data_IF_727348166461
#
_entry.id   IF_727348166461
#
_cell.length_a   1.000
_cell.length_b   1.000
_cell.length_c   1.000
_cell.angle_alpha   90.00
_cell.angle_beta   90.00
_cell.angle_gamma   90.00
#
_symmetry.space_group_name_H-M   'P 1'
#
loop_
_entity.id
_entity.type
_entity.pdbx_description
1 polymer ?
#
# COMPACT_ATOMS: atom_id res chain seq x y z
N UNK A 1 -37.48 -6.23 -6.77
CA UNK A 1 -37.27 -6.25 -7.99
C UNK A 1 -36.42 -7.36 -7.87
N UNK A 2 -36.72 -8.08 -9.28
CA UNK A 2 -35.47 -9.56 -9.54
C UNK A 2 -34.81 -9.02 -9.68
N UNK A 3 -33.51 -8.94 -9.48
CA UNK A 3 -32.09 -8.05 -9.84
C UNK A 3 -31.02 -9.40 -10.25
N UNK A 4 -30.25 -9.82 -11.33
CA UNK A 4 -29.69 -11.10 -11.85
C UNK A 4 -28.26 -10.04 -12.26
N UNK A 5 -27.16 -11.10 -10.99
CA UNK A 5 -26.25 -11.00 -10.98
C UNK A 5 -25.17 -11.92 -12.31
N UNK A 6 -24.46 -10.97 -13.16
CA UNK A 6 -23.54 -11.88 -14.22
C UNK A 6 -21.94 -11.57 -14.13
N UNK A 7 -21.31 -12.03 -14.52
CA UNK A 7 -19.80 -12.23 -14.31
C UNK A 7 -19.73 -11.50 -15.78
N UNK A 8 -19.11 -10.28 -15.58
CA UNK A 8 -18.70 -9.80 -16.80
C UNK A 8 -17.10 -10.44 -17.13
N UNK A 9 -16.70 -10.11 -18.22
CA UNK A 9 -15.80 -10.49 -18.63
C UNK A 9 -14.76 -9.57 -19.59
N UNK A 10 -14.61 -8.57 -18.58
CA UNK A 10 -13.63 -7.24 -19.06
C UNK A 10 -12.87 -7.66 -19.87
N UNK A 11 -11.34 -8.36 -19.70
CA UNK A 11 -10.67 -8.72 -20.25
C UNK A 11 -10.60 -9.35 -21.24
N UNK A 12 -11.70 -9.92 -21.73
CA UNK A 12 -11.87 -10.98 -23.12
C UNK A 12 -13.13 -10.93 -23.23
N UNK A 13 -13.57 -9.76 -23.11
CA UNK A 13 -15.53 -9.49 -24.33
C UNK A 13 -15.83 -8.07 -24.31
N UNK A 14 -14.86 -7.43 -25.97
CA UNK A 14 -15.03 -5.76 -25.90
C UNK A 14 -16.63 -5.38 -25.35
N UNK A 15 -17.63 -6.07 -25.74
CA UNK A 15 -18.89 -6.06 -25.40
C UNK A 15 -19.13 -5.55 -23.68
N UNK A 16 -18.93 -6.67 -22.98
CA UNK A 16 -18.79 -6.58 -21.65
C UNK A 16 -18.10 -5.03 -21.17
N UNK A 17 -16.55 -5.28 -21.64
CA UNK A 17 -15.71 -4.24 -21.27
C UNK A 17 -16.55 -2.74 -21.72
N UNK A 18 -16.99 -2.78 -23.15
CA UNK A 18 -18.18 -1.45 -23.26
C UNK A 18 -19.23 -1.00 -22.10
N UNK A 19 -19.84 -1.96 -21.59
CA UNK A 19 -20.86 -1.68 -20.77
C UNK A 19 -20.52 -1.30 -19.74
N UNK A 20 -19.39 -2.36 -19.25
CA UNK A 20 -18.67 -1.53 -17.52
C UNK A 20 -17.99 -0.62 -17.92
N UNK A 21 -17.38 -0.05 -18.93
CA UNK A 21 -16.60 1.24 -18.67
C UNK A 21 -18.02 2.19 -19.15
N UNK A 22 -18.93 2.15 -20.17
CA UNK A 22 -20.26 2.84 -20.05
C UNK A 22 -20.44 3.40 -18.36
N UNK A 23 -20.85 2.10 -17.91
CA UNK A 23 -21.64 2.05 -16.81
C UNK A 23 -20.37 3.14 -15.40
N UNK A 24 -19.42 2.77 -15.76
CA UNK A 24 -18.30 3.64 -14.45
C UNK A 24 -18.35 4.99 -15.15
N UNK A 25 -18.37 5.59 -16.48
CA UNK A 25 -18.04 7.06 -16.71
C UNK A 25 -19.55 7.57 -16.52
N UNK A 26 -21.18 6.62 -16.55
CA UNK A 26 -21.76 7.75 -15.98
C UNK A 26 -22.23 8.11 -14.50
N UNK A 27 -21.16 6.99 -13.71
CA UNK A 27 -21.00 6.84 -12.22
C UNK A 27 -20.05 8.07 -11.81
N UNK A 28 -19.35 8.50 -13.42
CA UNK A 28 -18.28 9.21 -12.54
C UNK A 28 -16.41 9.06 -12.15
N UNK A 29 -16.80 7.39 -12.62
CA UNK A 29 -15.72 6.30 -12.00
C UNK A 29 -15.31 6.17 -13.10
N UNK A 30 -13.72 5.57 -13.07
CA UNK A 30 -12.29 5.64 -13.90
C UNK A 30 -12.43 3.81 -14.11
N UNK A 31 -12.19 3.63 -14.96
CA UNK A 31 -11.58 2.04 -15.36
C UNK A 31 -10.44 1.37 -14.43
N UNK A 32 -10.16 0.69 -13.98
CA UNK A 32 -8.90 0.05 -13.75
C UNK A 32 -8.34 -1.14 -14.45
N UNK A 33 -7.24 -1.40 -14.48
CA UNK A 33 -6.28 -2.72 -15.48
C UNK A 33 -6.40 -3.93 -14.58
N UNK A 34 -5.90 -3.09 -13.29
CA UNK A 34 -5.69 -4.65 -12.47
C UNK A 34 -6.70 -5.02 -11.77
N UNK A 35 -8.14 -5.00 -11.92
CA UNK A 35 -9.25 -6.20 -12.02
C UNK A 35 -9.13 -7.48 -12.06
N UNK A 36 -9.01 -8.04 -11.89
CA UNK A 36 -9.40 -10.04 -11.64
C UNK A 36 -10.52 -10.50 -11.95
N UNK A 37 -11.57 -10.07 -11.04
CA UNK A 37 -12.97 -10.33 -11.63
C UNK A 37 -13.98 -8.91 -11.76
N UNK A 38 -15.08 -8.90 -12.46
CA UNK A 38 -16.15 -7.96 -12.97
C UNK A 38 -17.29 -8.77 -12.81
N UNK A 39 -18.41 -8.19 -11.89
CA UNK A 39 -19.69 -8.31 -11.80
C UNK A 39 -20.44 -7.68 -12.45
N UNK A 40 -21.87 -7.87 -13.05
CA UNK A 40 -22.99 -6.90 -13.33
C UNK A 40 -24.26 -6.88 -12.94
N UNK A 41 -24.37 -6.31 -12.17
CA UNK A 41 -26.04 -6.39 -11.66
C UNK A 41 -27.36 -5.91 -12.60
N UNK A 42 -28.12 -6.56 -13.20
CA UNK A 42 -29.11 -6.70 -14.07
C UNK A 42 -30.56 -6.44 -13.69
N UNK A 43 -31.16 -5.70 -14.56
CA UNK A 43 -32.36 -5.58 -14.31
C UNK A 43 -33.23 -6.04 -15.92
N UNK A 44 -33.54 -6.78 -16.13
CA UNK A 44 -33.99 -7.47 -17.46
C UNK A 44 -32.49 -7.29 -18.26
N UNK A 45 -32.33 -6.78 -19.54
CA UNK A 45 -31.31 -6.80 -20.21
C UNK A 45 -30.59 -5.54 -20.01
N UNK A 46 -31.18 -4.52 -18.90
CA UNK A 46 -29.84 -3.53 -18.69
C UNK A 46 -29.20 -3.73 -17.05
N UNK A 47 -27.80 -3.26 -17.74
CA UNK A 47 -26.82 -3.12 -16.75
C UNK A 47 -26.99 -2.06 -15.56
N UNK A 48 -27.19 -2.42 -14.17
CA UNK A 48 -27.77 -1.06 -13.25
C UNK A 48 -27.04 -0.86 -12.29
N UNK A 49 -26.42 -1.87 -12.18
CA UNK A 49 -24.53 -2.17 -10.81
C UNK A 49 -23.74 -2.57 -11.93
N UNK A 50 -22.77 -2.45 -11.12
CA UNK A 50 -21.47 -3.33 -11.21
C UNK A 50 -20.27 -2.73 -10.01
N UNK A 51 -19.11 -3.91 -9.62
CA UNK A 51 -18.33 -3.88 -9.13
C UNK A 51 -17.31 -4.92 -9.48
N UNK A 52 -16.15 -5.10 -9.38
CA UNK A 52 -14.30 -5.58 -9.76
C UNK A 52 -13.88 -5.83 -7.85
N UNK A 53 -12.94 -6.72 -8.28
CA UNK A 53 -11.71 -7.10 -7.07
C UNK A 53 -11.01 -7.41 -7.93
N UNK A 54 -9.85 -6.93 -7.05
CA UNK A 54 -8.34 -7.11 -7.27
C UNK A 54 -8.02 -7.46 -5.64
N UNK A 55 -7.62 -8.64 -5.85
CA UNK A 55 -6.74 -9.24 -5.13
C UNK A 55 -8.16 -9.24 -3.81
N UNK A 56 -8.00 -8.92 -2.53
CA UNK A 56 -9.32 -9.12 -1.71
C UNK A 56 -9.76 -7.05 -1.31
N UNK A 57 -9.59 -6.08 -2.50
CA UNK A 57 -9.71 -5.07 -2.57
C UNK A 57 -11.23 -4.76 -3.78
N UNK A 58 -12.20 -4.23 -3.03
CA UNK A 58 -13.38 -4.29 -4.21
C UNK A 58 -12.95 -2.44 -4.68
N UNK A 59 -13.14 -2.25 -6.11
CA UNK A 59 -12.73 -1.97 -6.75
C UNK A 59 -13.99 -1.53 -7.89
N UNK A 60 -14.12 -0.33 -8.52
CA UNK A 60 -14.83 0.09 -9.77
C UNK A 60 -16.53 -0.15 -9.24
N UNK A 61 -17.02 0.38 -8.20
CA UNK A 61 -18.34 -0.29 -7.92
C UNK A 61 -19.37 0.99 -8.00
N UNK A 62 -20.05 0.70 -9.09
CA UNK A 62 -21.08 1.82 -9.09
C UNK A 62 -22.70 1.26 -9.41
N UNK A 63 -23.52 2.39 -9.12
CA UNK A 63 -25.35 1.73 -9.43
C UNK A 63 -25.74 2.83 -9.68
N UNK A 64 -26.45 2.66 -10.98
CA UNK A 64 -27.40 3.85 -11.64
C UNK A 64 -28.11 4.27 -10.46
N UNK A 65 -28.10 5.87 -10.83
CA UNK A 65 -28.86 6.71 -9.91
C UNK A 65 -30.35 6.15 -9.63
N UNK A 66 -31.21 5.66 -10.70
CA UNK A 66 -33.09 5.18 -10.87
C UNK A 66 -32.64 4.16 -9.69
N UNK A 67 -31.58 3.44 -9.45
CA UNK A 67 -31.59 2.42 -8.39
C UNK A 67 -31.16 2.60 -6.99
N UNK A 68 -30.96 3.92 -6.53
CA UNK A 68 -30.27 4.17 -5.30
C UNK A 68 -31.45 4.15 -4.01
N UNK A 69 -31.21 3.15 -3.24
CA UNK A 69 -31.94 2.43 -2.42
C UNK A 69 -31.19 1.73 -0.99
N UNK A 70 -29.53 1.54 -1.19
CA UNK A 70 -29.38 0.22 -0.46
C UNK A 70 -29.45 -1.04 -1.37
N UNK A 71 -30.18 -1.62 -1.79
CA UNK A 71 -30.62 -3.12 -2.33
C UNK A 71 -29.95 -3.62 -3.20
N UNK A 72 -29.72 -2.90 -4.62
CA UNK A 72 -28.68 -3.01 -5.54
C UNK A 72 -26.95 -2.64 -5.10
N UNK A 73 -26.67 -2.44 -4.15
CA UNK A 73 -25.47 -2.01 -3.76
C UNK A 73 -24.58 -2.84 -2.67
N UNK A 74 -25.85 -3.44 -1.59
CA UNK A 74 -25.54 -4.33 -0.62
C UNK A 74 -25.81 -5.69 -1.63
N UNK A 75 -26.64 -6.18 -2.45
CA UNK A 75 -26.54 -7.47 -3.45
C UNK A 75 -24.46 -7.31 -4.26
N UNK A 76 -24.27 -6.18 -4.69
CA UNK A 76 -23.47 -6.14 -5.57
C UNK A 76 -21.98 -6.62 -4.23
N UNK A 77 -22.09 -5.84 -3.68
CA UNK A 77 -20.93 -5.92 -2.69
C UNK A 77 -20.62 -6.99 -1.63
N UNK A 78 -22.21 -7.58 -1.22
CA UNK A 78 -22.19 -9.16 -0.75
C UNK A 78 -21.65 -10.00 -1.45
N UNK A 79 -22.17 -10.01 -2.70
CA UNK A 79 -21.72 -11.29 -3.51
C UNK A 79 -19.88 -10.91 -3.55
N UNK A 80 -19.38 -9.76 -4.32
CA UNK A 80 -18.51 -9.64 -4.05
C UNK A 80 -17.22 -10.26 -2.60
N UNK A 81 -18.04 -9.65 -1.83
CA UNK A 81 -17.51 -10.14 -0.65
C UNK A 81 -17.10 -11.27 -0.07
N UNK A 82 -18.09 -12.48 -0.65
CA UNK A 82 -17.97 -13.67 -0.55
C UNK A 82 -16.96 -14.30 -1.16
N UNK A 83 -17.50 -13.79 -2.55
CA UNK A 83 -15.73 -14.09 -3.72
C UNK A 83 -14.81 -14.31 -2.88
N UNK A 84 -14.48 -13.23 -2.37
CA UNK A 84 -13.13 -12.55 -1.74
C UNK A 84 -12.96 -13.84 -0.65
N UNK A 85 -13.82 -14.02 0.58
CA UNK A 85 -13.66 -14.56 1.53
C UNK A 85 -13.54 -16.47 1.29
N UNK A 86 -14.29 -17.07 0.12
CA UNK A 86 -14.24 -17.95 -0.68
C UNK A 86 -12.80 -18.46 -1.18
N UNK A 87 -11.99 -17.50 -1.52
CA UNK A 87 -10.65 -17.60 -2.06
C UNK A 87 -9.91 -18.01 -1.11
N UNK A 88 -10.27 -17.82 0.21
CA UNK A 88 -9.67 -17.98 1.40
C UNK A 88 -8.64 -16.74 2.30
N UNK A 89 -9.49 -15.49 1.78
CA UNK A 89 -8.77 -14.21 1.91
C UNK A 89 -9.33 -13.91 3.23
N UNK A 90 -8.62 -13.41 4.07
CA UNK A 90 -9.27 -13.49 5.91
C UNK A 90 -9.84 -11.92 5.98
N UNK A 91 -9.82 -11.30 4.91
CA UNK A 91 -9.76 -9.36 5.11
C UNK A 91 -10.50 -8.80 3.61
N UNK A 92 -11.18 -8.00 3.61
CA UNK A 92 -11.70 -7.55 2.84
C UNK A 92 -11.97 -5.74 2.63
N UNK A 93 -11.24 -5.34 1.68
CA UNK A 93 -11.15 -3.31 1.23
C UNK A 93 -11.93 -2.84 0.65
N UNK A 94 -11.81 -1.64 1.19
CA UNK A 94 -12.75 -1.05 -0.04
C UNK A 94 -12.28 0.77 0.80
N UNK A 95 -11.81 1.03 -0.43
CA UNK A 95 -11.53 2.62 -0.81
C UNK A 95 -12.24 3.12 -1.76
N UNK A 96 -13.19 4.45 -1.16
CA UNK A 96 -14.66 5.24 -1.32
C UNK A 96 -14.69 6.35 -0.96
N UNK A 97 -15.70 7.30 -1.78
CA UNK A 97 -15.88 8.75 -1.35
C UNK A 97 -16.88 8.28 0.08
N UNK A 98 -16.41 9.03 0.94
CA UNK A 98 -17.31 10.07 2.04
C UNK A 98 -18.81 9.75 1.78
N UNK A 99 -19.24 9.95 1.02
CA UNK A 99 -20.81 10.01 0.74
C UNK A 99 -21.29 8.10 0.60
N UNK A 100 -20.48 7.54 0.32
CA UNK A 100 -21.01 5.99 0.15
C UNK A 100 -20.57 5.03 1.37
N UNK A 101 -19.94 5.45 2.74
CA UNK A 101 -19.91 4.86 3.55
C UNK A 101 -20.49 4.30 4.85
N UNK A 102 -21.88 5.20 4.53
CA UNK A 102 -22.82 4.75 5.64
C UNK A 102 -23.37 3.47 4.97
N UNK A 103 -23.14 3.00 3.76
CA UNK A 103 -23.60 1.84 2.83
C UNK A 103 -22.85 1.10 3.07
N UNK A 104 -21.32 0.83 3.25
CA UNK A 104 -20.40 0.17 3.56
C UNK A 104 -20.71 -0.27 5.16
N UNK A 105 -20.58 0.50 6.08
CA UNK A 105 -20.94 0.22 7.48
C UNK A 105 -22.25 -0.66 7.82
N UNK A 106 -23.07 -0.67 6.63
CA UNK A 106 -24.41 -1.58 7.13
C UNK A 106 -23.49 -2.66 6.59
N UNK A 107 -23.13 -3.28 5.87
CA UNK A 107 -22.42 -3.91 5.47
C UNK A 107 -21.31 -4.85 6.45
N UNK A 108 -21.36 -3.87 7.45
CA UNK A 108 -20.14 -3.97 8.46
C UNK A 108 -18.53 -4.26 7.99
N UNK A 109 -18.71 -3.11 7.15
CA UNK A 109 -17.23 -2.40 7.15
C UNK A 109 -16.86 -1.72 8.22
N UNK A 110 -15.73 -1.50 8.97
CA UNK A 110 -15.53 -0.52 9.96
C UNK A 110 -14.35 0.63 8.96
N UNK A 111 -14.60 1.95 9.23
CA UNK A 111 -13.24 3.06 8.71
C UNK A 111 -11.88 2.47 9.57
N UNK A 112 -11.38 2.86 8.75
CA UNK A 112 -9.78 2.81 8.99
C UNK A 112 -9.01 4.00 9.41
N UNK A 113 -9.01 4.69 8.08
CA UNK A 113 -8.84 6.21 8.36
C UNK A 113 -9.43 7.13 6.93
N UNK A 114 -9.61 8.54 7.07
CA UNK A 114 -10.09 9.16 6.07
C UNK A 114 -9.34 10.20 5.85
N UNK A 115 -9.04 10.97 4.25
CA UNK A 115 -8.83 11.95 3.77
C UNK A 115 -9.76 13.23 3.42
N UNK A 116 -9.76 14.12 3.09
CA UNK A 116 -10.50 15.12 2.30
C UNK A 116 -11.16 13.81 1.19
N UNK A 117 -11.17 13.07 0.30
CA UNK A 117 -12.72 12.76 -0.81
C UNK A 117 -12.28 11.35 -0.32
N UNK A 118 -11.46 10.76 0.59
CA UNK A 118 -11.32 9.13 0.59
C UNK A 118 -11.78 8.37 1.86
N UNK A 119 -12.39 7.67 2.04
CA UNK A 119 -12.24 6.99 3.16
C UNK A 119 -11.75 5.40 2.48
N UNK A 120 -10.88 4.81 3.80
CA UNK A 120 -10.45 3.79 3.35
C UNK A 120 -10.99 2.62 4.67
N UNK A 121 -11.84 1.79 4.32
CA UNK A 121 -12.58 0.62 4.77
C UNK A 121 -12.22 -0.31 4.75
N UNK A 122 -12.61 -1.67 6.06
CA UNK A 122 -11.89 -2.99 5.92
C UNK A 122 -13.57 -3.53 6.17
N UNK A 123 -13.62 -5.07 5.94
CA UNK A 123 -13.71 -6.01 6.59
C UNK A 123 -13.21 -7.16 6.67
N UNK A 124 -12.44 -7.79 8.76
CA UNK A 124 -11.93 -8.81 8.43
C UNK A 124 -12.44 -9.59 9.88
N UNK A 125 -11.94 -10.79 9.75
CA UNK A 125 -11.93 -11.36 11.03
C UNK A 125 -11.34 -10.76 12.13
N UNK A 126 -10.02 -10.46 11.50
CA UNK A 126 -9.15 -9.63 12.30
C UNK A 126 -8.05 -8.98 11.60
N UNK A 127 -8.88 -7.57 11.69
CA UNK A 127 -8.69 -6.19 10.95
C UNK A 127 -7.39 -5.36 11.69
N UNK A 128 -7.88 -4.31 11.53
CA UNK A 128 -6.92 -3.20 12.32
C UNK A 128 -6.73 -3.15 13.63
N UNK A 129 -7.39 -3.54 14.34
CA UNK A 129 -8.08 -3.69 15.67
C UNK A 129 -6.90 -4.54 16.43
N UNK A 130 -6.91 -5.81 15.57
CA UNK A 130 -6.13 -7.05 15.89
C UNK A 130 -4.43 -6.20 15.65
N UNK A 131 -4.67 -6.06 14.16
CA UNK A 131 -2.59 -5.34 13.77
C UNK A 131 -1.93 -4.56 14.74
N UNK A 132 -2.92 -3.51 15.85
CA UNK A 132 -2.54 -2.51 16.21
C UNK A 132 -2.51 -3.12 17.74
N UNK A 133 -3.46 -4.26 17.91
CA UNK A 133 -2.66 -5.20 19.52
C UNK A 133 -1.62 -5.84 18.91
N UNK A 134 -1.17 -6.08 18.16
CA UNK A 134 0.21 -6.88 18.14
C UNK A 134 1.16 -5.98 17.87
N UNK A 135 0.93 -4.64 17.36
CA UNK A 135 2.27 -4.17 17.47
C UNK A 135 2.27 -3.48 18.97
N UNK A 136 0.85 -3.54 20.05
CA UNK A 136 0.90 -3.18 21.41
C UNK A 136 2.15 -3.94 22.24
N UNK A 137 2.11 -5.10 21.72
CA UNK A 137 3.09 -6.73 22.25
C UNK A 137 4.57 -5.81 22.03
N UNK A 138 5.03 -4.64 21.69
CA UNK A 138 6.31 -4.27 21.12
C UNK A 138 6.61 -2.90 21.48
N UNK A 139 5.76 -2.00 22.79
CA UNK A 139 5.74 -0.98 23.00
C UNK A 139 7.16 -1.34 24.10
N UNK A 140 7.90 0.08 23.86
CA UNK A 140 9.11 0.12 24.47
C UNK A 140 9.00 1.75 25.51
N UNK A 141 9.59 1.39 26.71
CA UNK A 141 9.29 2.66 27.65
C UNK A 141 10.94 3.72 27.21
N UNK A 142 10.52 4.77 26.76
CA UNK A 142 11.99 5.86 26.54
C UNK A 142 11.05 6.80 26.01
N UNK A 143 11.83 8.41 26.37
CA UNK A 143 11.43 9.28 25.99
C UNK A 143 11.39 9.38 24.29
N UNK A 144 12.25 9.65 23.62
CA UNK A 144 12.70 8.95 22.36
C UNK A 144 12.56 7.85 21.37
N UNK A 145 10.86 7.66 20.83
CA UNK A 145 10.67 6.54 19.87
C UNK A 145 10.69 6.77 18.39
N UNK A 146 11.00 6.17 18.04
CA UNK A 146 11.35 6.17 16.42
C UNK A 146 10.26 5.72 15.36
N UNK A 147 9.98 6.15 14.68
CA UNK A 147 9.01 4.91 13.50
C UNK A 147 10.24 5.03 11.99
N UNK A 148 10.46 4.28 11.71
CA UNK A 148 10.56 4.15 10.04
C UNK A 148 10.09 3.09 9.11
N UNK A 149 9.03 3.74 7.86
CA UNK A 149 8.59 2.80 6.88
C UNK A 149 9.31 3.10 6.13
N UNK A 150 9.23 1.82 5.15
CA UNK A 150 10.69 1.53 4.08
C UNK A 150 9.74 0.16 3.18
N UNK A 151 10.10 0.22 2.08
CA UNK A 151 9.74 -0.39 0.81
C UNK A 151 10.90 -1.92 1.35
N UNK A 152 12.47 -1.53 0.76
CA UNK A 152 13.35 -2.08 1.14
C UNK A 152 13.29 -2.74 -0.09
N UNK A 153 13.37 -2.61 -1.85
CA UNK A 153 13.34 -3.36 -2.29
C UNK A 153 14.06 -3.24 -3.59
N UNK A 154 15.61 -3.64 -3.18
CA UNK A 154 15.88 -3.87 -2.11
C UNK A 154 16.69 -3.52 -0.83
N UNK A 155 16.56 -4.40 0.09
CA UNK A 155 17.34 -3.38 0.98
C UNK A 155 18.43 -3.15 1.12
N UNK A 156 19.21 -1.75 0.93
CA UNK A 156 20.37 -0.54 0.53
C UNK A 156 21.12 0.00 2.06
N UNK A 157 22.42 0.50 1.57
CA UNK A 157 23.17 0.77 2.61
C UNK A 157 22.23 2.59 3.00
N UNK A 158 21.79 2.91 2.23
CA UNK A 158 20.78 3.99 2.01
C UNK A 158 19.83 3.77 2.85
N UNK A 159 18.95 2.59 3.30
CA UNK A 159 18.33 2.37 3.99
C UNK A 159 18.69 1.60 5.65
N UNK A 160 20.28 0.97 5.74
CA UNK A 160 20.79 1.19 6.45
C UNK A 160 20.90 2.16 7.35
N UNK A 161 21.67 3.19 6.81
CA UNK A 161 22.17 4.24 7.37
C UNK A 161 21.03 5.27 7.74
N UNK A 162 19.55 5.23 7.34
CA UNK A 162 18.49 6.11 7.41
C UNK A 162 18.13 4.88 8.97
N UNK A 163 18.13 3.95 9.24
CA UNK A 163 17.99 3.31 10.32
C UNK A 163 19.09 3.32 11.26
N UNK A 164 20.57 3.63 11.17
CA UNK A 164 21.48 3.68 12.05
C UNK A 164 21.42 5.03 12.66
N UNK A 165 21.01 6.38 11.87
CA UNK A 165 20.79 7.48 12.38
C UNK A 165 19.82 7.37 13.29
N UNK A 166 18.40 6.94 13.18
CA UNK A 166 17.45 7.31 13.73
C UNK A 166 18.18 5.87 15.39
N UNK A 167 18.38 5.30 15.00
CA UNK A 167 18.89 4.39 16.54
C UNK A 167 20.16 5.35 16.99
N UNK A 168 20.80 5.96 16.71
CA UNK A 168 21.72 6.16 17.32
C UNK A 168 21.09 7.79 18.28
N UNK A 169 19.96 8.56 17.57
CA UNK A 169 19.25 9.57 18.44
C UNK A 169 18.17 9.05 19.22
N UNK A 170 17.51 7.81 19.40
CA UNK A 170 16.38 7.74 19.54
C UNK A 170 16.59 6.03 20.84
N UNK A 171 16.08 5.52 21.72
CA UNK A 171 15.60 5.31 22.72
C UNK A 171 15.32 3.86 22.01
N UNK A 172 14.45 4.18 21.10
CA UNK A 172 14.10 2.98 20.07
C UNK A 172 13.37 3.16 18.89
N UNK A 173 14.16 2.33 18.08
CA UNK A 173 13.17 2.40 16.63
C UNK A 173 12.13 1.32 16.21
N UNK A 174 10.81 1.57 15.69
CA UNK A 174 10.08 0.63 14.73
C UNK A 174 10.07 1.09 13.39
N UNK A 175 11.02 -0.09 12.78
CA UNK A 175 11.14 -0.37 11.29
C UNK A 175 9.58 -1.14 10.49
N UNK A 176 9.22 -0.52 10.05
CA UNK A 176 7.92 -1.04 9.37
C UNK A 176 8.39 -1.23 7.87
N UNK A 177 8.20 -2.35 7.59
CA UNK A 177 8.54 -2.93 6.43
C UNK A 177 7.51 -3.41 4.90
N UNK A 178 7.08 -2.36 4.16
CA UNK A 178 5.80 -2.91 3.17
C UNK A 178 5.80 -4.43 3.28
N UNK A 179 4.39 -5.34 2.89
CA UNK A 179 4.09 -6.03 3.15
C UNK A 179 3.84 -7.04 1.84
N UNK A 180 3.55 -5.74 0.91
CA UNK A 180 3.45 -5.71 -0.48
C UNK A 180 4.00 -6.71 -1.34
N UNK A 181 3.53 -7.80 -2.05
CA UNK A 181 3.99 -8.32 -3.06
C UNK A 181 4.26 -8.40 -3.99
N UNK A 182 3.94 -7.10 -4.36
CA UNK A 182 4.05 -6.61 -6.39
C UNK A 182 5.55 -5.97 -6.06
N UNK A 183 6.43 -5.86 -5.31
CA UNK A 183 7.67 -5.81 -6.01
C UNK A 183 8.32 -6.82 -6.55
N UNK A 184 9.60 -6.59 -7.07
CA UNK A 184 10.03 -7.73 -7.34
C UNK A 184 10.93 -8.34 -6.65
N UNK A 185 11.57 -7.85 -5.15
CA UNK A 185 11.90 -8.52 -4.30
C UNK A 185 10.54 -8.56 -3.52
N UNK A 186 10.69 -10.55 -3.13
CA UNK A 186 9.40 -10.51 -2.28
C UNK A 186 9.25 -9.88 -0.72
N UNK A 187 8.56 -9.75 -0.44
CA UNK A 187 7.90 -9.08 0.98
C UNK A 187 9.07 -10.11 2.33
N UNK A 188 8.93 -11.43 2.04
CA UNK A 188 9.76 -12.18 3.21
C UNK A 188 11.37 -11.85 3.28
N UNK A 189 11.50 -11.96 2.07
CA UNK A 189 12.94 -11.63 1.16
C UNK A 189 13.32 -10.39 1.74
N UNK A 190 12.20 -9.39 1.44
CA UNK A 190 12.77 -7.72 2.22
C UNK A 190 12.76 -7.65 3.20
N UNK A 191 11.90 -7.93 4.41
CA UNK A 191 11.88 -8.00 5.89
C UNK A 191 13.70 -8.84 6.49
N UNK A 192 14.02 -10.21 5.79
CA UNK A 192 14.90 -10.70 5.84
C UNK A 192 16.01 -9.87 6.15
N UNK A 193 16.30 -9.39 4.70
CA UNK A 193 17.42 -8.69 4.13
C UNK A 193 17.70 -7.44 5.32
N UNK A 194 16.47 -6.69 5.44
CA UNK A 194 16.45 -5.50 6.77
C UNK A 194 16.72 -6.33 7.84
N UNK A 195 16.37 -7.19 8.23
CA UNK A 195 16.74 -7.53 10.03
C UNK A 195 18.02 -7.80 9.77
N UNK A 196 18.78 -8.76 8.81
CA UNK A 196 20.16 -9.23 9.01
C UNK A 196 21.26 -8.34 8.59
N UNK A 197 21.00 -7.33 8.29
CA UNK A 197 21.08 -5.71 8.03
C UNK A 197 21.52 -5.16 8.64
N UNK A 198 20.69 -4.91 10.39
CA UNK A 198 20.80 -4.27 11.40
C UNK A 198 20.77 -4.93 12.39
N UNK A 199 21.15 -6.32 12.60
CA UNK A 199 21.64 -7.23 13.38
C UNK A 199 22.50 -6.70 14.97
N UNK A 200 23.60 -5.49 14.23
CA UNK A 200 24.29 -4.80 15.09
C UNK A 200 23.81 -3.62 15.72
N UNK A 201 22.63 -3.55 16.10
CA UNK A 201 21.49 -2.91 15.98
C UNK A 201 20.32 -3.06 17.32
N UNK A 202 20.82 -2.70 18.62
CA UNK A 202 20.02 -3.31 19.63
C UNK A 202 18.93 -2.78 20.41
N UNK A 203 18.58 -1.60 19.45
CA UNK A 203 17.55 -0.93 19.81
C UNK A 203 16.46 -0.54 18.73
N UNK A 204 16.22 -1.39 17.86
CA UNK A 204 15.41 -1.86 16.95
C UNK A 204 14.26 -2.88 16.73
N UNK A 205 13.07 -2.42 16.53
CA UNK A 205 12.19 -3.53 16.21
C UNK A 205 11.79 -3.56 15.08
N UNK A 206 11.50 -4.86 14.16
CA UNK A 206 10.83 -5.00 12.80
C UNK A 206 9.64 -5.42 12.55
N UNK A 207 8.74 -4.12 12.24
CA UNK A 207 7.25 -4.40 11.96
C UNK A 207 6.49 -4.83 10.13
N UNK A 208 5.65 -5.57 10.18
CA UNK A 208 5.02 -6.03 8.69
C UNK A 208 4.33 -4.50 8.64
N UNK A 209 3.78 -4.00 7.55
CA UNK A 209 2.64 -2.99 7.76
C UNK A 209 1.15 -3.93 7.11
N UNK A 210 1.38 -5.09 6.60
CA UNK A 210 0.39 -6.19 6.32
C UNK A 210 -0.30 -4.83 5.33
N UNK A 211 -1.72 -4.66 5.01
CA UNK A 211 -2.36 -3.54 4.07
C UNK A 211 -2.47 -2.58 4.70
N UNK A 212 -2.13 -1.73 5.56
CA UNK A 212 -2.22 -0.64 6.12
C UNK A 212 -1.48 0.60 5.81
N UNK A 213 -0.41 0.22 5.55
CA UNK A 213 0.62 1.41 4.62
C UNK A 213 1.07 0.09 3.45
N UNK A 214 0.54 1.09 2.49
CA UNK A 214 0.64 0.31 0.89
C UNK A 214 1.64 1.32 -0.09
N UNK A 215 2.20 0.54 -0.88
CA UNK A 215 2.64 1.14 -2.07
C UNK A 215 1.40 1.76 -3.29
N UNK A 216 2.56 2.91 -3.50
CA UNK A 216 1.43 3.51 -4.70
C UNK A 216 0.69 2.43 -5.99
N UNK A 217 1.95 1.32 -6.24
CA UNK A 217 1.50 0.22 -7.20
C UNK A 217 0.13 -0.07 -7.06
N UNK A 218 -0.27 0.24 -5.66
CA UNK A 218 -1.84 -0.98 -5.09
C UNK A 218 -2.94 -0.12 -5.21
N UNK A 219 -2.10 1.56 -4.91
CA UNK A 219 -3.75 2.07 -4.25
C UNK A 219 -4.69 2.49 -5.26
N UNK A 220 -6.03 2.57 -4.76
CA UNK A 220 -7.21 2.51 -6.37
C UNK A 220 -7.84 3.63 -5.92
N UNK A 221 -7.40 4.24 -7.04
CA UNK A 221 -7.61 5.59 -7.25
C UNK A 221 -8.46 5.75 -8.57
N UNK A 222 -9.17 4.99 -8.69
CA UNK A 222 -10.65 4.70 -10.01
C UNK A 222 -12.07 6.01 -9.81
N UNK A 223 -11.74 6.22 -8.22
CA UNK A 223 -13.15 6.84 -8.01
C UNK A 223 -12.76 8.39 -7.99
N UNK A 224 -11.74 8.91 -7.71
CA UNK A 224 -10.80 10.26 -7.89
C UNK A 224 -11.14 11.00 -8.67
N UNK A 225 -10.99 12.25 -8.47
CA UNK A 225 -10.85 13.04 -10.39
C UNK A 225 -10.12 13.02 -10.71
N UNK A 226 -10.23 13.31 -12.16
CA UNK A 226 -8.93 13.22 -13.32
C UNK A 226 -8.10 13.93 -12.67
N UNK A 227 -8.07 15.53 -11.77
CA UNK A 227 -7.07 16.73 -11.69
C UNK A 227 -6.56 15.99 -10.43
N UNK A 228 -7.11 15.14 -9.73
CA UNK A 228 -6.57 14.94 -8.00
C UNK A 228 -5.28 14.01 -8.05
N UNK A 229 -4.11 14.96 -7.61
CA UNK A 229 -2.85 14.40 -7.09
C UNK A 229 -3.32 13.25 -6.62
N UNK A 230 -3.37 11.91 -6.70
CA UNK A 230 -3.05 10.57 -6.07
C UNK A 230 -2.14 10.36 -5.54
N UNK A 231 -1.23 10.50 -5.31
CA UNK A 231 0.16 10.52 -4.88
C UNK A 231 0.23 11.27 -3.52
N UNK A 232 -0.10 12.51 -3.90
CA UNK A 232 -0.55 13.05 -2.21
C UNK A 232 -1.83 12.93 -1.40
N UNK A 233 -2.54 12.11 -2.13
CA UNK A 233 -3.86 11.86 -1.27
C UNK A 233 -3.93 10.52 -0.48
N UNK A 234 -2.72 9.75 -1.52
CA UNK A 234 -2.23 8.41 -0.49
C UNK A 234 -1.47 8.78 0.64
N UNK A 235 -0.18 9.38 0.19
CA UNK A 235 0.50 9.93 1.01
C UNK A 235 -0.38 10.45 2.28
N UNK A 236 -0.89 11.34 2.70
CA UNK A 236 -1.72 12.38 2.96
C UNK A 236 -2.99 10.93 4.34
N UNK A 237 -3.13 9.76 3.42
CA UNK A 237 -4.09 8.51 4.05
C UNK A 237 -2.73 7.92 5.01
N UNK A 238 -1.84 7.36 4.38
CA UNK A 238 -0.81 6.75 4.99
C UNK A 238 0.05 7.75 6.57
N UNK A 239 0.12 9.10 6.21
CA UNK A 239 0.44 9.68 6.84
C UNK A 239 -0.95 9.54 8.57
N UNK A 240 -2.20 9.24 8.01
CA UNK A 240 -2.32 9.60 8.93
C UNK A 240 -3.03 8.59 9.45
N UNK A 241 -3.08 7.17 9.07
CA UNK A 241 -2.83 5.65 9.65
C UNK A 241 -1.93 6.29 10.09
N UNK A 242 -0.75 6.50 10.30
CA UNK A 242 0.83 6.37 11.08
C UNK A 242 0.36 7.32 12.26
N UNK A 243 -0.52 8.33 12.08
CA UNK A 243 -0.21 9.19 12.72
C UNK A 243 -1.24 8.96 14.12
N UNK A 244 -2.42 8.69 13.85
CA UNK A 244 -3.48 8.69 14.81
C UNK A 244 -3.83 7.45 14.91
N UNK A 245 -3.13 6.75 14.43
CA UNK A 245 -3.32 4.77 15.22
C UNK A 245 -1.78 4.08 15.34
N UNK A 246 -1.28 3.99 14.50
CA UNK A 246 0.30 3.49 14.67
C UNK A 246 0.82 4.11 15.67
N UNK A 247 1.37 5.22 15.46
CA UNK A 247 2.46 6.17 16.49
C UNK A 247 1.88 6.09 18.04
N UNK A 248 0.64 6.70 18.16
CA UNK A 248 -0.33 5.98 19.86
C UNK A 248 0.47 4.66 20.47
N UNK A 249 -0.08 3.47 19.59
CA UNK A 249 -0.24 2.71 19.47
C UNK A 249 1.48 2.09 20.28
N UNK A 250 2.41 2.87 19.70
CA UNK A 250 4.07 2.45 20.06
C UNK A 250 4.69 3.30 20.80
N UNK A 251 4.03 4.18 20.87
CA UNK A 251 4.54 5.81 21.59
C UNK A 251 5.71 6.46 20.53
N UNK A 252 5.39 6.46 19.51
CA UNK A 252 6.24 7.35 18.37
C UNK A 252 5.82 8.63 18.22
N UNK A 253 7.12 9.49 18.86
CA UNK A 253 7.14 10.68 18.67
C UNK A 253 7.81 11.38 17.82
N UNK A 254 8.57 10.46 17.05
CA UNK A 254 9.78 10.61 15.82
C UNK A 254 9.68 9.76 14.24
N UNK A 255 9.74 10.43 13.20
CA UNK A 255 9.15 10.09 11.85
C UNK A 255 10.42 10.20 11.17
N UNK A 256 11.26 9.16 10.92
CA UNK A 256 12.36 9.43 10.15
C UNK A 256 12.49 9.13 8.86
N UNK A 257 12.54 9.80 7.81
CA UNK A 257 12.57 9.40 6.02
C UNK A 257 13.46 10.18 5.46
N UNK A 258 14.18 9.62 4.58
CA UNK A 258 15.31 9.94 3.90
C UNK A 258 14.62 11.21 2.79
N UNK A 259 15.67 12.14 2.59
CA UNK A 259 16.08 12.98 1.51
C UNK A 259 15.39 12.50 0.14
N UNK A 260 14.74 13.40 -1.01
CA UNK A 260 14.67 12.91 -2.30
C UNK A 260 14.42 13.66 -3.09
N UNK A 261 15.33 14.81 -3.26
CA UNK A 261 15.07 16.32 -4.43
C UNK A 261 14.39 15.29 -5.79
N UNK A 262 14.97 14.60 -6.41
CA UNK A 262 15.15 14.08 -7.55
C UNK A 262 13.41 12.91 -8.00
N UNK A 263 13.11 12.73 -6.87
CA UNK A 263 11.50 11.95 -7.34
C UNK A 263 10.68 12.74 -6.63
N UNK A 264 10.12 13.36 -7.82
CA UNK A 264 8.36 13.90 -7.40
C UNK A 264 7.71 13.69 -6.32
N UNK A 265 7.88 12.17 -6.69
CA UNK A 265 6.52 11.15 -5.63
C UNK A 265 7.21 11.23 -4.20
N UNK A 266 8.12 11.11 -4.09
CA UNK A 266 8.65 11.13 -2.59
C UNK A 266 8.82 12.27 -1.82
N UNK A 267 8.92 13.60 -2.88
CA UNK A 267 8.85 15.18 -2.31
C UNK A 267 7.20 15.29 -1.71
N UNK A 268 6.43 14.78 -2.65
CA UNK A 268 4.77 14.88 -2.37
C UNK A 268 4.66 14.33 -1.12
N UNK A 269 5.27 12.89 -1.13
CA UNK A 269 4.90 12.40 0.34
C UNK A 269 5.50 12.91 1.52
N UNK A 270 7.20 12.81 1.45
CA UNK A 270 7.36 14.19 2.50
C UNK A 270 6.65 15.38 2.91
N UNK A 271 6.35 15.91 1.92
CA UNK A 271 5.46 16.97 2.49
C UNK A 271 4.12 16.70 3.20
N UNK A 272 3.34 15.99 2.20
CA UNK A 272 1.85 15.22 2.99
C UNK A 272 2.47 14.82 4.32
N UNK A 273 3.26 14.11 4.62
CA UNK A 273 4.03 14.22 5.86
C UNK A 273 3.86 15.13 6.87
N UNK A 274 4.54 16.24 6.05
CA UNK A 274 4.80 17.32 7.10
C UNK A 274 3.56 18.00 7.54
N UNK A 275 2.51 18.14 6.21
CA UNK A 275 1.34 18.50 6.65
C UNK A 275 0.32 17.80 7.52
N UNK A 276 0.37 16.18 7.77
CA UNK A 276 -0.28 15.78 8.36
C UNK A 276 0.01 15.51 9.92
N UNK A 277 1.36 15.76 10.01
CA UNK A 277 1.77 15.49 11.56
C UNK A 277 1.15 16.61 12.02
N UNK A 278 1.35 17.53 11.66
CA UNK A 278 1.31 19.00 12.26
C UNK A 278 1.95 19.31 13.33
N UNK A 279 2.96 18.57 13.51
CA UNK A 279 3.48 19.13 14.94
C UNK A 279 3.51 17.21 16.46
N UNK A 280 2.51 16.95 16.08
CA UNK A 280 1.99 15.43 16.94
C UNK A 280 3.34 14.41 16.80
N UNK A 281 3.93 14.43 15.57
CA UNK A 281 5.15 13.68 15.32
C UNK A 281 6.21 14.65 14.50
N UNK A 282 7.17 14.60 15.40
CA UNK A 282 8.44 15.35 14.56
C UNK A 282 8.99 14.31 13.40
N UNK A 283 8.76 14.80 12.05
CA UNK A 283 9.21 14.35 11.26
C UNK A 283 11.09 15.39 10.86
N UNK A 284 11.74 13.88 11.06
CA UNK A 284 13.09 13.92 10.63
C UNK A 284 13.48 13.48 9.42
N UNK A 285 14.08 14.49 8.74
CA UNK A 285 14.50 14.12 6.90
C UNK A 285 15.93 13.98 7.00
N UNK A 286 16.28 13.08 6.71
CA UNK A 286 17.96 12.87 6.72
C UNK A 286 18.43 12.96 4.96
N UNK A 287 19.59 13.87 5.02
CA UNK A 287 20.08 13.69 3.81
C UNK A 287 20.43 12.34 3.15
N UNK A 288 20.73 12.40 2.35
CA UNK A 288 20.78 10.96 1.46
C UNK A 288 22.32 9.98 1.53
N UNK A 289 22.85 9.30 2.07
CA UNK A 289 24.33 8.39 2.04
C UNK A 289 24.48 8.80 -0.02
N UNK A 290 25.43 9.34 0.43
CA UNK A 290 25.93 9.12 -1.72
C UNK A 290 27.17 7.98 -1.26
N UNK A 291 27.78 7.68 -2.40
CA UNK A 291 28.98 6.94 -2.49
C UNK A 291 29.77 7.49 -4.37
N UNK A 292 31.11 8.04 -4.32
CA UNK A 292 31.32 8.59 -5.22
C UNK A 292 30.57 9.38 -5.92
N UNK A 293 29.69 10.27 -5.43
CA UNK A 293 29.08 11.20 -5.91
C UNK A 293 27.59 11.20 -6.62
N UNK A 294 27.13 10.04 -6.18
CA UNK A 294 26.11 9.09 -6.60
C UNK A 294 25.04 8.98 -5.45
N UNK A 295 24.08 8.83 -5.56
CA UNK A 295 22.86 8.34 -4.55
C UNK A 295 22.44 7.20 -4.54
N UNK A 296 22.92 6.50 -3.15
CA UNK A 296 22.41 4.84 -3.08
C UNK A 296 21.07 4.87 -3.32
N UNK A 297 20.28 4.79 -4.11
CA UNK A 297 18.87 3.98 -4.45
C UNK A 297 18.55 2.54 -4.75
N UNK A 298 17.41 2.27 -4.12
CA UNK A 298 16.88 1.08 -4.51
C UNK A 298 16.85 0.93 -6.08
N UNK A 299 15.93 1.48 -6.75
CA UNK A 299 15.88 1.37 -8.39
C UNK A 299 17.23 1.80 -8.93
N UNK A 300 18.32 1.87 -8.51
CA UNK A 300 19.45 1.94 -9.26
C UNK A 300 20.02 0.87 -8.70
N UNK A 301 19.47 -0.05 -7.33
CA UNK A 301 20.44 -1.53 -7.59
C UNK A 301 19.39 -2.14 -8.48
N UNK A 302 18.21 -2.41 -9.03
CA UNK A 302 17.72 -2.68 -9.82
C UNK A 302 18.13 -2.69 -10.66
N UNK A 303 17.92 -1.70 -11.46
CA UNK A 303 18.48 -1.50 -12.87
C UNK A 303 20.19 -2.10 -13.05
N UNK A 304 21.01 -2.09 -12.58
CA UNK A 304 22.30 -2.39 -12.18
C UNK A 304 22.41 -4.24 -12.19
N UNK A 305 21.15 -4.74 -11.51
CA UNK A 305 20.85 -6.19 -11.49
C UNK A 305 20.29 -6.33 -12.53
N UNK A 306 19.55 -6.37 -13.35
CA UNK A 306 18.63 -6.30 -14.63
C UNK A 306 19.85 -6.41 -16.04
N UNK A 307 21.49 -5.19 -15.80
CA UNK A 307 22.11 -5.11 -16.65
C UNK A 307 23.19 -6.14 -16.55
N UNK A 308 22.99 -7.60 -15.06
CA UNK A 308 24.26 -8.25 -14.64
C UNK A 308 25.29 -7.31 -14.64
N UNK A 309 25.60 -6.28 -13.78
CA UNK A 309 26.56 -5.54 -12.95
C UNK A 309 27.08 -5.54 -11.77
N UNK A 310 27.02 -6.60 -11.43
CA UNK A 310 26.55 -7.23 -9.85
C UNK A 310 27.58 -6.66 -8.93
N UNK A 311 29.21 -6.24 -9.69
CA UNK A 311 30.73 -5.72 -9.40
C UNK A 311 29.72 -3.98 -8.98
N UNK A 312 29.02 -3.58 -9.46
CA UNK A 312 28.91 -1.87 -9.42
C UNK A 312 27.46 -2.19 -7.98
N UNK A 313 27.08 -3.31 -7.94
CA UNK A 313 26.33 -3.34 -6.70
C UNK A 313 26.71 -3.61 -5.65
N UNK A 314 27.80 -4.22 -5.48
CA UNK A 314 28.47 -3.75 -4.33
C UNK A 314 28.69 -2.77 -3.38
N UNK A 315 28.96 -1.63 -4.35
CA UNK A 315 28.93 -0.43 -2.82
C UNK A 315 27.77 -0.09 -2.11
N UNK A 316 26.80 -0.56 -2.98
CA UNK A 316 25.66 0.18 -3.09
C UNK A 316 24.41 -0.49 -1.59
N UNK A 317 24.88 -1.61 -1.27
CA UNK A 317 24.19 -2.92 -0.73
C UNK A 317 24.74 -3.53 0.53
N UNK A 318 24.07 -3.64 1.85
CA UNK A 318 25.03 -4.47 2.85
C UNK A 318 25.16 -5.66 2.46
N UNK A 319 26.66 -6.23 2.95
CA UNK A 319 26.63 -7.51 2.38
C UNK A 319 25.60 -8.38 2.79
N UNK A 320 25.10 -8.75 3.39
CA UNK A 320 23.92 -9.24 3.60
C UNK A 320 23.26 -9.57 2.01
N UNK A 321 22.61 -8.36 1.27
CA UNK A 321 21.80 -7.92 0.28
C UNK A 321 22.64 -8.49 -0.85
N UNK A 322 23.97 -8.28 -1.14
CA UNK A 322 24.85 -8.46 -1.98
C UNK A 322 24.96 -10.23 -2.02
N UNK A 323 25.11 -10.95 -0.74
CA UNK A 323 25.20 -11.83 -0.67
C UNK A 323 23.67 -12.99 -1.00
N UNK A 324 23.02 -12.44 -1.03
CA UNK A 324 21.07 -13.20 -1.29
C UNK A 324 21.23 -12.68 -3.00
N UNK A 325 21.67 -11.55 -3.48
CA UNK A 325 21.98 -11.19 -4.87
C UNK A 325 22.56 -12.64 -5.74
N UNK A 326 23.61 -13.07 -5.09
CA UNK A 326 24.31 -13.95 -5.59
C UNK A 326 23.35 -15.73 -5.40
N UNK A 327 22.11 -15.65 -4.55
CA UNK A 327 21.58 -17.49 -4.50
C UNK A 327 21.08 -17.38 -5.63
N UNK A 328 20.19 -18.16 -5.86
CA UNK A 328 19.44 -18.92 -6.68
C UNK A 328 18.08 -17.96 -7.03
N UNK A 329 17.68 -17.31 -5.67
CA UNK A 329 16.40 -16.87 -5.38
C UNK A 329 17.08 -14.94 -6.22
N UNK A 330 18.15 -14.77 -5.90
CA UNK A 330 19.11 -13.62 -6.61
C UNK A 330 19.01 -13.53 -7.80
N UNK A 331 19.02 -14.73 -8.17
CA UNK A 331 19.06 -15.24 -10.06
C UNK A 331 17.59 -15.14 -10.82
N UNK A 332 16.78 -15.48 -9.96
CA UNK A 332 15.46 -15.27 -10.11
C UNK A 332 14.81 -14.05 -10.09
N UNK A 333 15.04 -13.28 -9.29
CA UNK A 333 14.57 -11.38 -9.02
C UNK A 333 15.50 -11.11 -10.07
N UNK A 334 16.50 -11.07 -10.64
CA UNK A 334 17.47 -10.78 -12.30
C UNK A 334 16.80 -10.79 -13.27
N UNK A 335 16.14 -12.49 -13.47
CA UNK A 335 15.47 -12.69 -14.55
C UNK A 335 14.33 -11.78 -14.76
N UNK A 336 13.88 -12.10 -13.58
CA UNK A 336 11.93 -11.29 -13.29
C UNK A 336 12.44 -9.30 -13.83
N UNK A 337 13.65 -9.01 -13.94
CA UNK A 337 14.06 -7.54 -14.10
C UNK A 337 14.02 -7.63 -15.55
N UNK A 338 14.87 -8.34 -15.95
CA UNK A 338 15.35 -9.05 -17.40
C UNK A 338 13.60 -8.80 -18.39
N UNK A 339 12.89 -9.52 -17.66
CA UNK A 339 11.62 -10.15 -18.29
C UNK A 339 10.51 -8.42 -18.57
N UNK A 340 10.75 -7.49 -17.63
CA UNK A 340 9.91 -6.19 -17.76
C UNK A 340 10.32 -5.11 -18.16
N UNK A 341 11.50 -5.46 -19.26
CA UNK A 341 11.73 -4.51 -20.29
C UNK A 341 11.44 -4.32 -21.51
#
# INVERSE_FOLDING_TARGET
MDFQLKRLWVKKSKKDYQRWEKLLHHAGIRTEENVQYTVGLFDGEKLIGTGSIADNVLKCLAVCKDYTGGGAINQLVSHLMNLVFEKGETACYVYTKPAATLSFQHLGFKEIARVEELVFMEKASFGFESYLQALSQSVVEGDRIAGIVMNANPFTKGHQYLIEAAAKENDWVHVFVLSEDISVFPATDRKNLVHKGIQHLDNVSIHDTKSYLVSSATFPSYFLTENSDVTQIQAKLDATIFRDSIAPTLNIHFRYVGEEPYSEATRIYNEAMTEVFDHHIQLTILSRKETDGEVISASRVRALLAANKLKEIKPLVPQTTFDYLKTQKGKEIQLKLQDKE
#
